data_IF_983752952921
#
_entry.id   IF_983752952921
#
_cell.length_a   1.000
_cell.length_b   1.000
_cell.length_c   1.000
_cell.angle_alpha   90.00
_cell.angle_beta   90.00
_cell.angle_gamma   90.00
#
_symmetry.space_group_name_H-M   'P 1'
#
loop_
_entity.id
_entity.type
_entity.pdbx_description
1 polymer ?
#
# COMPACT_ATOMS: atom_id res chain seq x y z
N UNK A 1 -19.10 7.85 34.87
CA UNK A 1 -18.18 8.31 34.33
C UNK A 1 -18.04 8.02 32.73
N UNK A 2 -18.34 8.72 31.90
CA UNK A 2 -18.30 8.28 30.49
C UNK A 2 -16.89 8.39 30.25
N UNK A 3 -16.61 6.96 29.88
CA UNK A 3 -15.20 6.74 28.94
C UNK A 3 -15.61 7.14 27.93
N UNK A 4 -14.83 8.52 27.17
CA UNK A 4 -14.95 8.79 25.56
C UNK A 4 -13.83 8.59 25.25
N UNK A 5 -13.80 7.21 24.23
CA UNK A 5 -13.35 6.45 23.24
C UNK A 5 -12.87 7.41 22.07
N UNK A 6 -11.54 8.44 22.97
CA UNK A 6 -11.27 9.13 21.72
C UNK A 6 -9.90 8.45 20.95
N UNK A 7 -10.68 8.02 19.50
CA UNK A 7 -9.56 7.21 18.67
C UNK A 7 -8.57 8.71 18.49
N UNK A 8 -7.46 8.37 17.67
CA UNK A 8 -6.41 9.31 17.67
C UNK A 8 -6.81 9.94 16.85
N UNK A 9 -6.40 10.97 16.03
CA UNK A 9 -6.82 12.12 15.11
C UNK A 9 -6.42 10.93 13.92
N UNK A 10 -6.99 11.37 12.73
CA UNK A 10 -6.34 10.67 11.41
C UNK A 10 -4.98 11.18 10.92
N UNK A 11 -4.80 12.44 11.21
CA UNK A 11 -3.37 13.38 11.29
C UNK A 11 -2.03 12.68 11.91
N UNK A 12 -2.39 11.99 13.27
CA UNK A 12 -1.84 11.27 14.27
C UNK A 12 -1.22 9.66 13.54
N UNK A 13 -2.13 9.47 12.92
CA UNK A 13 -2.33 7.82 12.84
C UNK A 13 -1.61 8.32 11.03
N UNK A 14 -1.66 8.77 10.33
CA UNK A 14 -0.70 9.24 9.12
C UNK A 14 0.20 9.24 9.33
N UNK A 15 0.61 10.33 9.86
CA UNK A 15 2.33 10.81 10.73
C UNK A 15 2.93 9.37 11.16
N UNK A 16 2.48 8.50 11.88
CA UNK A 16 2.97 7.34 12.68
C UNK A 16 3.20 6.65 11.82
N UNK A 17 2.18 5.95 10.90
CA UNK A 17 2.50 4.95 9.73
C UNK A 17 3.57 5.62 8.79
N UNK A 18 3.38 6.51 8.16
CA UNK A 18 4.19 7.04 6.84
C UNK A 18 5.77 7.22 7.66
N UNK A 19 5.67 7.57 8.97
CA UNK A 19 7.09 7.47 9.43
C UNK A 19 7.97 6.49 9.78
N UNK A 20 7.07 5.52 9.95
CA UNK A 20 6.99 4.28 9.99
C UNK A 20 7.59 3.08 9.16
N UNK A 21 6.92 3.51 7.79
CA UNK A 21 7.35 3.13 6.73
C UNK A 21 8.61 3.68 6.21
N UNK A 22 9.06 4.98 6.45
CA UNK A 22 10.32 5.38 5.97
C UNK A 22 11.48 4.93 6.98
N UNK A 23 10.86 4.47 8.02
CA UNK A 23 12.06 4.39 9.16
C UNK A 23 12.61 2.64 9.17
N UNK A 24 11.50 1.79 8.58
CA UNK A 24 11.89 0.55 7.80
C UNK A 24 12.75 0.30 6.71
N UNK A 25 12.72 1.51 5.71
CA UNK A 25 13.50 1.55 4.30
C UNK A 25 15.19 2.16 5.51
N UNK A 26 15.56 2.45 6.27
CA UNK A 26 16.25 2.66 7.00
C UNK A 26 17.18 1.86 7.47
N UNK A 27 18.38 0.75 6.86
CA UNK A 27 18.85 -0.42 7.35
C UNK A 27 19.68 0.25 8.74
N UNK A 28 19.76 -0.65 9.94
CA UNK A 28 20.50 -0.54 10.67
C UNK A 28 21.04 -2.14 11.31
N UNK A 29 22.24 -2.05 11.91
CA UNK A 29 23.10 -3.17 12.36
C UNK A 29 23.51 -4.38 11.32
N UNK A 30 23.15 -4.07 10.27
CA UNK A 30 23.41 -4.93 9.00
C UNK A 30 22.31 -5.43 8.31
N UNK A 31 20.83 -5.68 9.09
CA UNK A 31 19.94 -5.80 8.59
C UNK A 31 19.12 -5.14 7.47
N UNK A 32 19.10 -5.85 6.20
CA UNK A 32 18.31 -4.97 5.11
C UNK A 32 16.68 -5.19 5.17
N UNK A 33 15.92 -4.23 5.15
CA UNK A 33 14.15 -4.38 5.41
C UNK A 33 14.17 -3.49 3.96
N UNK A 34 13.18 -4.04 3.31
CA UNK A 34 12.14 -3.67 2.26
C UNK A 34 11.26 -3.80 2.51
N UNK A 35 10.30 -2.11 1.86
CA UNK A 35 8.77 -2.32 2.19
C UNK A 35 8.53 -1.64 0.54
N UNK A 36 7.26 -2.40 -0.05
CA UNK A 36 6.88 -2.08 -1.04
C UNK A 36 5.24 -1.81 -1.12
N UNK A 37 4.82 -0.59 -1.22
CA UNK A 37 3.54 -0.32 -1.29
C UNK A 37 2.90 -0.35 -2.74
N UNK A 38 1.56 -1.00 -2.98
CA UNK A 38 0.83 -0.88 -4.34
C UNK A 38 -0.24 -0.70 -4.18
N UNK A 39 -0.95 -0.14 -5.21
CA UNK A 39 -2.30 1.00 -5.24
C UNK A 39 -2.77 0.38 -6.62
N UNK A 40 -3.53 -0.84 -6.96
CA UNK A 40 -3.74 -1.27 -8.16
C UNK A 40 -5.27 -1.07 -8.47
N UNK A 41 -5.73 0.02 -9.82
CA UNK A 41 -6.79 0.29 -9.57
C UNK A 41 -7.59 -0.09 -11.36
N UNK A 42 -8.93 -0.39 -11.49
CA UNK A 42 -9.10 -0.58 -12.58
C UNK A 42 -8.86 0.82 -13.89
N UNK A 43 -8.56 -0.14 -14.88
CA UNK A 43 -8.61 1.84 -15.64
C UNK A 43 -9.74 2.66 -16.21
N UNK A 44 -11.54 1.55 -15.74
CA UNK A 44 -12.45 2.25 -15.52
C UNK A 44 -13.05 3.08 -14.86
N UNK A 45 -11.61 3.08 -13.42
CA UNK A 45 -12.61 4.25 -12.24
C UNK A 45 -10.54 5.14 -12.09
N UNK A 46 -11.16 6.74 -11.94
CA UNK A 46 -10.10 7.76 -11.56
C UNK A 46 -9.76 7.57 -10.38
N UNK A 47 -8.95 7.88 -9.93
CA UNK A 47 -8.37 8.20 -8.37
C UNK A 47 -8.11 9.35 -8.13
N UNK A 48 -8.50 10.25 -6.96
CA UNK A 48 -8.65 11.52 -6.56
C UNK A 48 -7.60 11.75 -6.65
N UNK A 49 -6.70 13.16 -7.22
CA UNK A 49 -4.91 13.63 -7.36
C UNK A 49 -4.83 13.61 -5.83
N UNK A 50 -5.59 13.93 -5.17
CA UNK A 50 -5.06 14.55 -3.34
C UNK A 50 -4.85 13.12 -3.24
N UNK A 51 -5.49 12.11 -3.39
CA UNK A 51 -5.29 10.74 -1.83
C UNK A 51 -3.92 9.90 -2.81
N UNK A 52 -4.02 10.11 -4.33
CA UNK A 52 -3.10 9.36 -5.41
C UNK A 52 -1.40 10.33 -4.25
N UNK A 53 -1.37 11.33 -4.37
CA UNK A 53 -0.01 12.14 -3.61
C UNK A 53 0.02 11.91 -2.14
N UNK A 54 -0.90 11.96 -1.30
CA UNK A 54 -0.71 11.34 -0.42
C UNK A 54 -0.12 10.02 -0.21
N UNK A 55 -0.63 9.08 -1.10
CA UNK A 55 -0.59 7.44 -0.95
C UNK A 55 1.14 7.61 -1.38
N UNK A 56 1.69 8.25 -2.09
CA UNK A 56 2.41 8.17 -3.25
C UNK A 56 3.43 8.79 -2.50
N UNK A 57 3.35 10.40 -1.24
CA UNK A 57 4.49 10.63 -0.89
C UNK A 57 4.87 10.01 0.48
N UNK A 58 3.57 10.36 1.64
CA UNK A 58 4.06 9.57 2.87
C UNK A 58 4.43 7.76 2.93
N UNK A 59 3.59 7.46 1.78
CA UNK A 59 3.59 5.38 1.89
C UNK A 59 4.76 4.95 0.39
N UNK A 60 5.14 5.89 -0.24
CA UNK A 60 5.68 5.37 -1.41
C UNK A 60 5.02 4.34 -2.48
N UNK A 61 3.91 4.32 -1.97
CA UNK A 61 3.11 3.26 -3.14
C UNK A 61 3.30 3.90 -4.05
N UNK A 62 3.02 2.39 -4.67
CA UNK A 62 3.02 2.71 -6.46
C UNK A 62 1.96 2.28 -7.03
N UNK A 63 1.27 3.79 -7.78
CA UNK A 63 0.04 3.46 -8.31
C UNK A 63 -0.04 2.93 -9.89
N UNK A 64 -0.90 1.78 -9.96
CA UNK A 64 -1.10 1.29 -11.57
C UNK A 64 -2.37 1.02 -11.69
N UNK A 65 -2.76 1.00 -13.22
CA UNK A 65 -3.95 0.63 -13.68
C UNK A 65 -4.18 -0.81 -14.70
N UNK A 66 -4.74 -1.04 -14.11
CA UNK A 66 -5.03 -2.60 -14.68
C UNK A 66 -6.36 -2.68 -15.48
N UNK A 67 -6.67 -3.77 -16.61
CA UNK A 67 -8.05 -4.10 -16.76
C UNK A 67 -8.26 -5.03 -16.44
N UNK A 68 -9.30 -5.16 -15.44
CA UNK A 68 -9.35 -6.52 -14.06
C UNK A 68 -10.42 -7.28 -15.20
N UNK A 69 -11.06 -6.66 -16.23
CA UNK A 69 -11.79 -7.40 -17.01
C UNK A 69 -11.18 -8.62 -17.88
N UNK A 70 -9.45 -8.68 -17.51
CA UNK A 70 -8.85 -10.03 -17.84
C UNK A 70 -8.29 -10.27 -16.36
N UNK A 71 -9.09 -10.88 -15.35
CA UNK A 71 -8.35 -11.60 -14.31
C UNK A 71 -7.23 -12.46 -13.87
N UNK A 72 -7.00 -12.93 -15.40
CA UNK A 72 -6.00 -13.46 -14.95
C UNK A 72 -4.97 -12.81 -15.50
N UNK A 73 -4.49 -11.73 -16.55
CA UNK A 73 -3.60 -10.94 -16.87
C UNK A 73 -3.40 -10.36 -15.72
N UNK A 74 -4.10 -9.64 -15.36
CA UNK A 74 -4.08 -8.81 -14.08
C UNK A 74 -3.42 -9.46 -12.56
N UNK A 75 -3.80 -10.31 -12.48
CA UNK A 75 -3.17 -11.25 -11.84
C UNK A 75 -1.91 -11.72 -11.70
N UNK A 76 -1.76 -12.07 -13.04
CA UNK A 76 -0.27 -12.38 -13.55
C UNK A 76 0.95 -11.22 -12.99
N UNK A 77 0.60 -9.82 -13.63
CA UNK A 77 0.96 -8.67 -13.77
C UNK A 77 1.32 -8.40 -12.51
N UNK A 78 0.39 -8.16 -11.65
CA UNK A 78 0.39 -7.76 -9.98
C UNK A 78 0.90 -8.44 -9.40
N UNK A 79 1.47 -9.66 -9.50
CA UNK A 79 1.96 -10.84 -8.74
C UNK A 79 3.31 -11.12 -9.40
N UNK A 80 3.97 -10.73 -10.93
CA UNK A 80 4.96 -10.13 -10.97
C UNK A 80 5.91 -9.06 -10.64
N UNK A 81 4.97 -7.95 -10.26
CA UNK A 81 5.04 -6.67 -9.36
C UNK A 81 5.86 -7.00 -8.22
N UNK A 82 5.05 -8.32 -7.05
CA UNK A 82 5.35 -8.80 -5.93
C UNK A 82 6.62 -9.47 -6.19
N UNK A 83 7.01 -9.96 -7.32
CA UNK A 83 8.27 -11.32 -7.04
C UNK A 83 9.31 -10.08 -7.52
N UNK A 84 8.88 -9.41 -8.68
CA UNK A 84 10.23 -8.33 -8.56
C UNK A 84 10.80 -7.37 -6.99
N UNK A 85 9.86 -7.58 -6.59
CA UNK A 85 9.81 -6.85 -4.95
C UNK A 85 10.71 -7.83 -4.38
N UNK A 86 10.13 -9.36 -4.16
CA UNK A 86 10.36 -10.28 -3.29
C UNK A 86 12.02 -10.94 -3.62
N UNK A 87 12.75 -10.42 -4.45
CA UNK A 87 14.18 -10.58 -4.45
C UNK A 87 15.03 -9.91 -3.10
N UNK A 88 14.05 -9.17 -2.27
CA UNK A 88 14.45 -8.98 -1.12
C UNK A 88 13.32 -9.10 -0.12
N UNK A 89 11.69 -9.46 -0.21
CA UNK A 89 11.40 -9.25 0.75
C UNK A 89 9.57 -9.66 1.21
N UNK A 90 8.59 -10.23 2.33
CA UNK A 90 7.61 -10.80 2.75
C UNK A 90 6.88 -9.29 2.38
N UNK A 91 5.31 -10.05 1.82
CA UNK A 91 4.36 -9.39 1.00
C UNK A 91 3.34 -9.74 1.68
N UNK A 92 2.08 -8.86 2.14
CA UNK A 92 0.71 -9.18 2.34
C UNK A 92 0.17 -8.71 1.34
N UNK A 93 -1.07 -9.71 1.05
CA UNK A 93 -2.05 -8.96 -0.09
C UNK A 93 -3.73 -9.42 0.75
N UNK A 94 -3.98 -8.21 0.46
CA UNK A 94 -5.44 -8.21 0.71
C UNK A 94 -6.62 -8.42 -0.51
N UNK A 95 -6.68 -9.49 -0.91
CA UNK A 95 -7.95 -9.45 -1.33
C UNK A 95 -9.26 -9.03 -1.34
N UNK A 96 -9.97 -7.75 -1.73
CA UNK A 96 -10.98 -7.32 -1.44
C UNK A 96 -12.27 -8.10 -2.17
N UNK A 97 -12.61 -9.40 -1.92
CA UNK A 97 -13.98 -9.94 -2.42
C UNK A 97 -14.85 -9.36 -2.32
N UNK A 98 -15.66 -8.73 -3.42
CA UNK A 98 -17.04 -8.53 -3.15
C UNK A 98 -18.11 -9.34 -3.24
N UNK A 99 -18.30 -9.52 -1.80
CA UNK A 99 -19.68 -10.58 -1.70
C UNK A 99 -20.82 -9.48 -2.02
N UNK A 100 -21.91 -10.35 -2.87
CA UNK A 100 -23.08 -10.17 -3.41
C UNK A 100 -24.15 -9.87 -2.37
#
# INVERSE_FOLDING_TARGET
>A
MPCSNLGESDDRIMTYYSNLSQQILKPRDGVQTRIANGFFLDNQYEIEDHYKDTVTKYYSAKVEYYDFGKPDEAAEIVQQRILRARWSVMVSTVDVDETD
#
